data_IF_328390513503
#
_entry.id   IF_328390513503
#
_cell.length_a   1.000
_cell.length_b   1.000
_cell.length_c   1.000
_cell.angle_alpha   90.00
_cell.angle_beta   90.00
_cell.angle_gamma   90.00
#
_symmetry.space_group_name_H-M   'P 1'
#
loop_
_entity.id
_entity.type
_entity.pdbx_description
1 polymer ?
#
# COMPACT_ATOMS: atom_id res chain seq x y z
N UNK A 1 10.70 -3.21 -17.75
CA UNK A 1 11.21 -2.06 -17.99
C UNK A 1 10.11 -1.30 -18.46
N UNK A 2 9.82 -0.29 -18.20
CA UNK A 2 9.08 0.90 -17.78
C UNK A 2 9.31 2.02 -19.09
N UNK A 3 8.21 1.59 -20.37
CA UNK A 3 8.81 1.99 -21.28
C UNK A 3 7.63 3.45 -21.50
N UNK A 4 7.76 4.57 -22.03
CA UNK A 4 7.11 5.48 -22.94
C UNK A 4 6.03 5.04 -23.87
N UNK A 5 6.15 4.96 -24.79
CA UNK A 5 5.55 4.43 -25.65
C UNK A 5 4.28 3.14 -25.10
N UNK A 6 4.43 2.64 -24.83
CA UNK A 6 3.78 1.43 -24.29
C UNK A 6 2.70 2.48 -22.94
N UNK A 7 3.40 3.47 -22.22
CA UNK A 7 2.29 3.74 -21.26
C UNK A 7 1.07 4.71 -22.14
N UNK A 8 2.24 6.09 -22.87
CA UNK A 8 1.15 6.46 -24.04
C UNK A 8 -0.06 5.41 -24.65
N UNK A 9 0.49 5.07 -25.62
CA UNK A 9 -0.22 3.79 -26.20
C UNK A 9 -1.69 3.00 -25.36
N UNK A 10 -1.49 3.02 -24.27
CA UNK A 10 -2.45 2.72 -22.92
C UNK A 10 -3.45 3.84 -22.91
N UNK A 11 -2.96 4.96 -22.40
CA UNK A 11 -2.90 6.18 -22.55
C UNK A 11 -4.28 6.96 -23.62
N UNK A 12 -3.45 6.68 -24.75
CA UNK A 12 -4.97 7.52 -25.81
C UNK A 12 -5.53 5.88 -26.03
N UNK A 13 -5.38 4.71 -26.09
CA UNK A 13 -6.39 3.86 -25.72
C UNK A 13 -7.71 3.80 -24.76
N UNK A 14 -7.38 4.56 -23.83
CA UNK A 14 -8.21 5.22 -22.27
C UNK A 14 -9.04 5.94 -23.16
N UNK A 15 -8.20 7.30 -23.52
CA UNK A 15 -8.57 8.33 -24.07
C UNK A 15 -9.79 8.54 -25.05
N UNK A 16 -9.38 7.25 -26.03
CA UNK A 16 -10.67 7.00 -27.02
C UNK A 16 -11.68 6.35 -26.77
N UNK A 17 -11.65 5.49 -25.58
CA UNK A 17 -12.68 5.23 -24.24
C UNK A 17 -13.66 6.14 -24.12
N UNK A 18 -13.09 6.74 -23.52
CA UNK A 18 -13.78 7.69 -22.51
C UNK A 18 -14.66 8.96 -23.87
N UNK A 19 -13.63 9.73 -24.93
CA UNK A 19 -14.14 10.52 -25.76
C UNK A 19 -14.06 9.87 -27.49
N UNK A 20 -15.16 8.87 -27.11
CA UNK A 20 -15.28 8.13 -28.71
C UNK A 20 -15.59 9.18 -29.55
N UNK A 21 -16.20 10.45 -29.90
CA UNK A 21 -16.20 11.88 -30.64
C UNK A 21 -14.38 12.33 -31.20
N UNK A 22 -14.06 12.09 -30.21
CA UNK A 22 -12.90 12.61 -31.03
C UNK A 22 -11.39 11.47 -31.48
N UNK A 23 -12.13 10.81 -32.53
CA UNK A 23 -11.40 9.76 -32.68
C UNK A 23 -10.37 10.10 -33.91
N UNK A 24 -10.49 11.30 -34.51
CA UNK A 24 -9.41 11.47 -35.69
C UNK A 24 -8.18 12.70 -35.07
N UNK A 25 -7.81 12.52 -33.85
CA UNK A 25 -6.46 12.68 -33.29
C UNK A 25 -4.82 12.49 -34.47
N UNK A 26 -4.73 13.62 -34.13
CA UNK A 26 -3.26 14.03 -35.27
C UNK A 26 -2.31 14.38 -34.36
N UNK A 27 -1.05 14.23 -34.50
CA UNK A 27 0.35 14.66 -33.67
C UNK A 27 0.07 16.45 -33.51
N UNK A 28 -0.48 17.20 -34.76
CA UNK A 28 0.21 18.79 -34.70
C UNK A 28 -1.69 18.99 -33.61
N UNK A 29 -1.90 18.09 -32.81
CA UNK A 29 -3.73 18.53 -31.93
C UNK A 29 -2.78 18.61 -30.04
N UNK A 30 -3.32 20.03 -29.77
CA UNK A 30 -2.64 19.68 -28.59
C UNK A 30 -2.90 19.13 -27.64
N UNK A 31 -4.53 18.17 -27.83
CA UNK A 31 -4.52 17.15 -27.16
C UNK A 31 -3.55 15.61 -27.19
N UNK A 32 -2.82 15.41 -28.14
CA UNK A 32 -1.87 15.17 -28.62
C UNK A 32 -0.62 15.46 -27.73
N UNK A 33 -0.59 16.49 -27.54
CA UNK A 33 0.42 16.84 -26.71
C UNK A 33 0.46 16.90 -25.27
N UNK A 34 -0.86 16.95 -24.93
CA UNK A 34 -1.37 16.60 -23.45
C UNK A 34 -0.97 15.15 -23.03
N UNK A 35 -1.38 14.50 -23.44
CA UNK A 35 -0.88 12.91 -23.67
C UNK A 35 0.37 12.58 -23.45
N UNK A 36 1.64 12.88 -24.21
CA UNK A 36 2.64 12.89 -24.36
C UNK A 36 3.54 13.35 -22.84
N UNK A 37 3.11 14.57 -22.52
CA UNK A 37 2.98 14.72 -21.15
C UNK A 37 2.90 14.03 -20.28
N UNK A 38 1.48 13.67 -20.28
CA UNK A 38 0.95 12.71 -19.44
C UNK A 38 1.81 11.70 -18.75
N UNK A 39 2.13 11.00 -20.14
CA UNK A 39 2.81 9.81 -20.59
C UNK A 39 3.75 9.80 -19.69
N UNK A 40 4.65 10.88 -19.71
CA UNK A 40 5.88 11.53 -19.92
C UNK A 40 6.19 11.55 -17.79
N UNK A 41 5.48 12.21 -17.33
CA UNK A 41 4.70 12.49 -16.07
C UNK A 41 4.50 11.17 -15.49
N UNK A 42 3.86 9.88 -15.79
CA UNK A 42 3.37 8.85 -15.10
C UNK A 42 4.57 8.24 -15.23
N UNK A 43 5.59 8.00 -16.13
CA UNK A 43 6.86 7.24 -16.01
C UNK A 43 7.80 7.53 -15.03
N UNK A 44 7.91 8.96 -14.86
CA UNK A 44 8.81 9.25 -13.61
C UNK A 44 8.16 8.97 -12.29
N UNK A 45 6.93 9.11 -12.03
CA UNK A 45 6.06 8.82 -10.93
C UNK A 45 6.28 6.87 -10.98
N UNK A 46 6.19 6.56 -11.64
CA UNK A 46 6.30 4.86 -10.93
C UNK A 46 7.37 4.59 -11.06
N UNK A 47 8.75 5.56 -11.89
CA UNK A 47 9.76 5.16 -11.43
C UNK A 47 10.19 5.76 -9.95
N UNK A 48 9.85 6.89 -9.77
CA UNK A 48 10.37 7.17 -7.89
C UNK A 48 9.06 5.91 -7.53
N UNK A 49 8.57 5.89 -7.66
CA UNK A 49 7.40 4.62 -7.11
C UNK A 49 8.42 3.43 -6.58
N UNK A 50 9.17 2.69 -8.05
CA UNK A 50 9.83 1.87 -7.73
C UNK A 50 11.00 1.85 -6.94
N UNK A 51 11.68 3.09 -6.81
CA UNK A 51 13.34 3.52 -6.27
C UNK A 51 12.53 3.03 -4.83
N UNK A 52 11.49 4.27 -4.58
CA UNK A 52 10.76 3.99 -3.04
C UNK A 52 10.32 3.05 -2.59
N UNK A 53 9.91 2.29 -3.22
CA UNK A 53 9.63 0.57 -2.75
C UNK A 53 11.16 -0.45 -2.41
N UNK A 54 11.63 0.08 -3.54
CA UNK A 54 13.40 -0.79 -3.31
C UNK A 54 13.78 -0.28 -1.52
N UNK A 55 13.72 0.48 -1.72
CA UNK A 55 14.56 1.39 -0.50
C UNK A 55 13.75 1.27 0.49
N UNK A 56 12.66 0.35 0.90
CA UNK A 56 11.62 -0.10 1.88
C UNK A 56 12.39 -2.00 2.18
N UNK A 57 12.75 -2.07 1.33
CA UNK A 57 13.08 -3.64 1.12
C UNK A 57 14.93 -3.85 1.60
N UNK A 58 15.22 -4.29 2.39
CA UNK A 58 16.12 -4.74 2.75
C UNK A 58 17.64 -4.82 1.86
N UNK A 59 16.96 -5.68 1.03
CA UNK A 59 18.10 -6.32 -0.37
C UNK A 59 18.89 -5.12 -1.05
N UNK A 60 17.96 -3.63 -1.07
CA UNK A 60 18.16 -2.48 -1.92
C UNK A 60 18.13 -1.47 -1.13
N UNK A 61 18.09 -1.54 0.14
CA UNK A 61 17.87 0.27 1.40
C UNK A 61 19.01 0.07 1.45
N UNK A 62 19.73 1.43 1.39
CA UNK A 62 20.69 2.36 1.79
C UNK A 62 21.11 3.37 2.80
N UNK A 63 22.00 3.61 2.93
CA UNK A 63 22.17 5.12 3.91
C UNK A 63 21.03 5.11 5.07
N UNK A 64 20.55 6.30 5.08
CA UNK A 64 19.43 6.62 6.29
C UNK A 64 17.69 5.86 6.23
N UNK A 65 17.40 5.02 4.74
CA UNK A 65 16.83 4.26 4.81
C UNK A 65 17.09 2.92 5.16
N UNK A 66 18.35 2.05 5.13
CA UNK A 66 18.63 0.66 6.35
C UNK A 66 18.96 1.15 7.15
N UNK A 67 19.05 2.38 8.02
CA UNK A 67 18.73 2.77 9.50
C UNK A 67 17.56 2.77 10.02
N UNK A 68 16.89 3.01 9.31
CA UNK A 68 15.48 2.81 9.76
C UNK A 68 14.70 1.42 9.58
N UNK A 69 15.38 0.58 8.89
CA UNK A 69 15.15 -0.65 8.99
C UNK A 69 15.74 -1.36 10.27
N UNK A 70 16.99 -1.17 10.10
CA UNK A 70 18.07 -1.52 11.56
C UNK A 70 17.32 -1.45 12.55
N UNK A 71 16.40 0.03 12.74
CA UNK A 71 15.84 0.40 13.94
C UNK A 71 14.89 -0.66 14.36
N UNK A 72 14.12 -1.08 13.39
CA UNK A 72 12.88 -1.48 13.44
C UNK A 72 13.39 -3.63 13.85
N UNK A 73 14.74 -3.87 14.15
CA UNK A 73 15.15 -5.06 14.92
C UNK A 73 15.77 -4.59 15.97
N UNK A 74 15.81 -3.13 16.52
CA UNK A 74 16.76 -2.93 17.79
C UNK A 74 18.13 -2.64 17.77
N UNK A 75 18.53 -2.13 16.06
CA UNK A 75 19.72 -2.70 15.72
C UNK A 75 20.48 -1.19 15.13
N UNK A 76 21.60 -0.97 15.62
CA UNK A 76 22.28 0.49 14.72
C UNK A 76 23.20 0.12 14.42
N UNK A 77 23.97 1.38 13.81
CA UNK A 77 25.49 1.04 12.75
C UNK A 77 26.71 1.10 13.64
N UNK A 78 27.49 0.17 13.78
CA UNK A 78 28.85 0.35 14.51
C UNK A 78 29.74 1.54 14.05
N UNK A 79 29.82 2.08 14.91
CA UNK A 79 30.43 3.69 15.10
C UNK A 79 32.06 2.68 14.53
N UNK A 80 32.62 3.19 13.96
CA UNK A 80 34.07 2.38 13.21
C UNK A 80 35.29 3.67 14.34
N UNK A 81 34.76 4.63 14.27
CA UNK A 81 35.80 5.89 14.04
C UNK A 81 34.82 6.87 14.69
N UNK A 82 34.87 7.27 16.09
CA UNK A 82 34.04 8.57 16.86
C UNK A 82 34.24 9.81 15.55
N UNK A 83 35.88 9.78 15.11
CA UNK A 83 36.04 10.99 14.73
C UNK A 83 36.39 12.08 15.56
N UNK A 84 36.83 13.17 14.87
CA UNK A 84 37.34 14.41 16.02
C UNK A 84 36.52 16.00 15.99
N UNK A 85 35.36 15.83 16.41
CA UNK A 85 34.17 17.12 16.00
C UNK A 85 35.13 18.30 15.98
N UNK A 86 36.27 18.80 16.90
CA UNK A 86 37.33 19.14 17.11
C UNK A 86 37.88 19.94 15.79
N UNK A 87 37.88 19.13 15.27
CA UNK A 87 39.20 19.22 13.96
C UNK A 87 38.20 19.54 12.72
N UNK A 88 36.93 19.20 13.01
CA UNK A 88 36.00 18.89 11.87
C UNK A 88 35.90 17.66 11.24
N UNK A 89 36.18 16.49 11.86
CA UNK A 89 36.53 15.34 10.94
C UNK A 89 34.74 14.42 11.90
N UNK A 90 33.95 14.17 10.64
CA UNK A 90 33.44 13.35 11.33
C UNK A 90 32.99 11.40 11.65
N UNK A 91 32.61 11.18 12.40
CA UNK A 91 32.20 10.10 12.66
C UNK A 91 32.30 8.80 11.44
N UNK A 92 33.02 7.61 11.62
CA UNK A 92 33.20 6.92 10.21
C UNK A 92 32.52 5.68 10.86
N UNK A 93 31.16 5.37 10.09
CA UNK A 93 30.47 4.42 9.87
C UNK A 93 30.96 3.16 9.36
N UNK A 94 30.15 1.94 9.96
CA UNK A 94 30.15 0.52 9.30
C UNK A 94 29.65 0.85 7.40
N UNK A 95 30.39 0.11 6.29
CA UNK A 95 29.44 0.07 5.72
C UNK A 95 28.12 -0.43 5.57
N UNK A 96 27.20 -0.07 4.43
CA UNK A 96 25.50 -0.69 3.51
C UNK A 96 25.91 -1.90 3.73
N UNK A 97 26.85 -2.56 3.19
CA UNK A 97 27.38 -3.87 2.98
C UNK A 97 27.12 -4.91 3.96
N UNK A 98 28.15 -4.65 5.37
CA UNK A 98 27.98 -4.85 6.34
C UNK A 98 27.21 -5.11 7.10
N UNK A 99 25.86 -4.08 7.06
CA UNK A 99 25.04 -3.65 8.31
C UNK A 99 24.31 -4.46 7.40
N UNK A 100 24.02 -4.26 5.84
CA UNK A 100 23.09 -5.27 5.93
C UNK A 100 23.08 -6.40 6.23
N UNK A 101 24.29 -7.16 5.90
CA UNK A 101 24.30 -8.40 6.70
C UNK A 101 24.54 -9.08 8.24
N UNK A 102 24.74 -7.93 8.61
CA UNK A 102 24.53 -8.08 10.35
C UNK A 102 23.20 -8.08 10.58
N UNK A 103 22.06 -7.67 9.90
CA UNK A 103 20.71 -7.02 9.76
C UNK A 103 20.12 -8.62 9.41
N UNK A 104 20.63 -9.10 8.79
CA UNK A 104 20.03 -10.44 8.20
C UNK A 104 20.24 -11.74 9.23
N UNK A 105 21.59 -11.58 9.70
CA UNK A 105 22.14 -12.36 10.76
C UNK A 105 21.13 -12.27 12.31
N UNK A 106 20.93 -10.79 12.08
CA UNK A 106 19.78 -10.37 13.66
C UNK A 106 18.67 -11.28 13.74
N UNK A 107 17.96 -10.80 11.98
CA UNK A 107 16.77 -10.87 11.87
C UNK A 107 16.52 -12.61 12.44
N UNK A 108 17.97 -13.76 11.73
CA UNK A 108 17.84 -15.28 11.96
C UNK A 108 17.77 -15.53 13.68
N UNK A 109 18.47 -14.40 14.52
CA UNK A 109 18.92 -14.80 15.98
C UNK A 109 17.53 -14.54 16.94
N UNK A 110 16.79 -13.38 16.64
CA UNK A 110 15.11 -13.09 16.65
C UNK A 110 13.69 -14.40 16.40
N UNK A 111 14.45 -14.96 15.63
CA UNK A 111 13.50 -15.55 15.16
C UNK A 111 13.81 -17.13 16.02
N UNK A 112 14.87 -17.27 16.49
CA UNK A 112 15.57 -18.03 17.30
C UNK A 112 14.79 -17.92 19.12
N UNK A 113 14.95 -16.47 19.09
CA UNK A 113 14.77 -16.30 20.74
C UNK A 113 13.26 -16.52 20.46
N UNK A 114 12.40 -16.51 19.50
CA UNK A 114 10.65 -16.50 19.78
C UNK A 114 10.57 -17.46 20.49
N UNK A 115 9.45 -17.58 22.02
CA UNK A 115 9.00 -18.93 22.40
C UNK A 115 8.92 -19.85 21.09
N UNK A 116 9.43 -21.13 21.20
CA UNK A 116 8.85 -22.28 20.09
C UNK A 116 7.63 -22.03 20.73
N UNK A 117 6.34 -21.83 20.57
CA UNK A 117 4.75 -21.64 20.39
C UNK A 117 4.91 -23.53 20.26
N UNK A 118 3.96 -23.95 20.89
CA UNK A 118 3.51 -25.08 20.40
C UNK A 118 2.80 -25.50 19.55
N UNK A 119 3.54 -25.48 18.46
CA UNK A 119 2.52 -25.36 17.30
C UNK A 119 2.69 -26.53 16.38
N UNK A 120 2.81 -27.52 17.04
CA UNK A 120 2.28 -28.79 16.50
C UNK A 120 0.81 -28.51 16.03
N UNK A 121 0.33 -27.55 15.25
CA UNK A 121 -1.23 -27.92 14.26
C UNK A 121 0.05 -28.12 13.17
N UNK A 122 -0.66 -29.52 12.43
CA UNK A 122 -0.18 -30.21 11.10
C UNK A 122 -0.47 -28.62 10.14
N UNK A 123 0.46 -28.73 9.32
CA UNK A 123 0.07 -28.25 7.66
C UNK A 123 -1.45 -28.83 7.49
N UNK A 124 -2.40 -29.25 8.06
CA UNK A 124 -3.32 -29.10 7.21
C UNK A 124 -3.39 -28.21 6.07
N UNK A 125 -3.35 -28.86 4.94
CA UNK A 125 -2.98 -27.78 3.52
C UNK A 125 -4.58 -27.02 3.85
N UNK A 126 -4.05 -26.05 3.46
CA UNK A 126 -5.44 -25.24 3.20
C UNK A 126 -5.86 -25.62 1.74
N UNK A 127 -6.92 -26.62 1.88
CA UNK A 127 -7.55 -27.20 0.86
C UNK A 127 -8.48 -25.98 0.63
N UNK A 128 -8.21 -25.41 -0.85
CA UNK A 128 -8.61 -24.04 -1.43
C UNK A 128 -10.17 -24.91 -1.71
N UNK A 129 -11.45 -25.00 -0.90
CA UNK A 129 -12.35 -24.82 -1.43
C UNK A 129 -12.73 -24.48 -1.92
N UNK A 130 -13.34 -24.27 -3.70
CA UNK A 130 -13.60 -23.09 -4.04
C UNK A 130 -15.13 -22.39 -3.53
N UNK A 131 -15.36 -21.44 -3.59
CA UNK A 131 -16.67 -21.24 -2.90
C UNK A 131 -17.69 -21.10 -3.90
N UNK A 132 -18.59 -22.18 -3.85
CA UNK A 132 -19.91 -22.32 -5.08
C UNK A 132 -19.96 -20.61 -5.44
N UNK A 133 -20.08 -20.44 -7.05
CA UNK A 133 -20.86 -19.25 -7.23
C UNK A 133 -22.20 -18.82 -7.25
N UNK A 134 -22.12 -17.57 -6.49
CA UNK A 134 -23.63 -17.38 -5.87
C UNK A 134 -24.21 -17.51 -6.99
N UNK A 135 -25.55 -18.11 -6.52
CA UNK A 135 -26.84 -18.37 -7.63
C UNK A 135 -26.94 -17.15 -8.51
N UNK A 136 -27.00 -16.91 -9.64
CA UNK A 136 -27.75 -15.30 -10.28
C UNK A 136 -28.72 -15.60 -9.77
N UNK A 137 -28.84 -13.81 -9.48
CA UNK A 137 -30.46 -13.59 -9.09
C UNK A 137 -31.12 -13.60 -10.89
N UNK A 138 -32.15 -14.86 -11.08
CA UNK A 138 -32.78 -15.45 -11.82
C UNK A 138 -33.35 -14.09 -12.26
N UNK A 139 -33.54 -13.46 -13.40
CA UNK A 139 -34.36 -12.60 -14.42
C UNK A 139 -36.11 -12.95 -13.99
N UNK A 140 -36.77 -12.23 -12.92
CA UNK A 140 -37.89 -11.81 -12.42
C UNK A 140 -38.16 -10.68 -12.88
N UNK A 141 -37.88 -10.19 -14.18
CA UNK A 141 -38.61 -9.27 -14.92
C UNK A 141 -40.06 -9.33 -14.69
N UNK A 142 -41.13 -8.97 -13.92
CA UNK A 142 -42.22 -8.59 -14.68
C UNK A 142 -42.92 -7.28 -14.37
N UNK A 143 -43.59 -6.64 -14.93
CA UNK A 143 -43.68 -5.41 -15.65
C UNK A 143 -44.23 -4.52 -14.70
N UNK A 144 -43.09 -3.16 -14.27
CA UNK A 144 -44.05 -2.27 -13.63
C UNK A 144 -46.02 -2.07 -13.62
N UNK A 145 -46.57 -2.50 -12.49
CA UNK A 145 -47.61 -2.42 -12.26
C UNK A 145 -48.17 -1.34 -10.98
N UNK A 146 -48.43 -0.11 -11.27
CA UNK A 146 -48.75 0.96 -10.33
C UNK A 146 -50.13 0.82 -9.77
N UNK A 147 -50.34 0.13 -8.34
CA UNK A 147 -51.46 0.41 -7.71
C UNK A 147 -51.21 0.79 -6.51
N UNK A 148 -51.88 2.05 -5.73
CA UNK A 148 -52.24 2.79 -4.69
C UNK A 148 -52.84 1.54 -4.14
N UNK A 149 -52.49 1.47 -2.25
CA UNK A 149 -53.17 0.91 -1.78
C UNK A 149 -52.90 0.78 -0.43
N UNK A 150 -53.24 2.25 0.37
CA UNK A 150 -53.04 2.47 1.95
C UNK A 150 -52.93 0.92 2.76
N UNK A 151 -52.26 1.79 3.98
CA UNK A 151 -52.55 1.05 5.50
C UNK A 151 -50.87 -0.07 5.68
N UNK A 152 -49.74 0.26 6.71
CA UNK A 152 -50.60 0.77 8.20
C UNK A 152 -49.14 0.41 8.82
N UNK A 153 -48.56 1.62 9.36
CA UNK A 153 -47.33 1.57 9.86
C UNK A 153 -47.59 0.73 11.34
N UNK A 154 -46.48 0.10 11.74
CA UNK A 154 -46.32 0.83 13.63
C UNK A 154 -44.30 0.74 13.39
N UNK A 155 -43.80 1.74 13.38
CA UNK A 155 -43.19 2.32 14.39
C UNK A 155 -42.84 1.34 15.72
N UNK A 156 -41.32 1.19 15.50
CA UNK A 156 -40.43 0.96 16.26
C UNK A 156 -38.95 1.91 16.46
N UNK A 157 -39.27 3.28 16.59
CA UNK A 157 -38.13 4.28 17.00
C UNK A 157 -36.83 3.71 17.08
N UNK A 158 -35.76 3.93 16.18
CA UNK A 158 -34.53 4.10 16.41
C UNK A 158 -34.22 5.45 16.74
N UNK A 159 -33.76 5.18 18.17
CA UNK A 159 -33.51 6.74 19.33
C UNK A 159 -31.86 6.33 19.51
N UNK A 160 -31.12 6.73 18.39
CA UNK A 160 -29.71 7.57 18.72
C UNK A 160 -29.79 8.41 20.40
N UNK A 161 -29.12 7.74 21.53
CA UNK A 161 -28.50 8.25 22.38
C UNK A 161 -26.93 8.89 22.50
N UNK A 162 -27.09 10.21 22.71
CA UNK A 162 -25.98 10.79 22.41
C UNK A 162 -25.78 11.23 24.78
N UNK A 163 -24.63 11.24 25.06
CA UNK A 163 -23.63 11.82 25.93
C UNK A 163 -24.32 11.57 27.52
N UNK A 164 -23.20 10.79 27.99
CA UNK A 164 -22.86 11.19 29.67
C UNK A 164 -21.99 10.80 30.23
N UNK A 165 -20.87 11.61 30.68
CA UNK A 165 -19.30 11.22 31.19
C UNK A 165 -20.06 10.95 32.67
N UNK A 166 -18.98 10.20 33.47
CA UNK A 166 -19.18 10.23 34.34
C UNK A 166 -17.70 10.83 35.20
N UNK A 167 -18.36 12.02 36.05
CA UNK A 167 -17.12 12.99 36.87
C UNK A 167 -17.17 12.24 38.07
N UNK A 168 -16.29 11.64 38.62
CA UNK A 168 -16.32 11.52 40.57
C UNK A 168 -14.87 11.11 40.88
N UNK A 169 -14.28 12.19 40.88
CA UNK A 169 -12.15 12.27 42.05
C UNK A 169 -12.60 12.97 43.07
N UNK A 170 -13.10 12.61 44.64
CA UNK A 170 -12.22 12.97 45.60
C UNK A 170 -12.86 12.30 46.67
N UNK A 171 -11.72 11.73 47.46
CA UNK A 171 -11.70 11.69 49.10
C UNK A 171 -10.58 12.12 49.62
N UNK A 172 -10.59 12.81 49.99
CA UNK A 172 -9.69 13.54 51.23
C UNK A 172 -10.28 13.58 52.44
#
# INVERSE_FOLDING_TARGET
>A
MLDFEAIFAEALAQFRRLLPEFSALTEADPVYKILQLFAARELLLRQRANDKAQQTMLAFATGTNLDHLGALFGVARLVLDPGQPETGVAPTYESDVDFRRWLQRASASLAQRAPTSTTRSARRPMSWTPVPPAPHPGKCWSPFSRALATARLPSHCWTRSQRSSPTTTCAR
#
